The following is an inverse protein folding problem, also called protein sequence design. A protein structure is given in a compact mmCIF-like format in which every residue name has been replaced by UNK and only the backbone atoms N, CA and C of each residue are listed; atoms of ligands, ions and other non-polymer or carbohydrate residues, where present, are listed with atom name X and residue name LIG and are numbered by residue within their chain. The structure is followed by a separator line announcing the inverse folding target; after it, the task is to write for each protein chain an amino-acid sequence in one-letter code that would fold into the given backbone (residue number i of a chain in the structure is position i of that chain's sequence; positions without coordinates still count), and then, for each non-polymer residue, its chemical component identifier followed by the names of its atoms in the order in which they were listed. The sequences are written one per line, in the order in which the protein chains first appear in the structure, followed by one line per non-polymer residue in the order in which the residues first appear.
data_IF_130636047254
#
_entry.id   IF_130636047254
#
_cell.length_a   1.000
_cell.length_b   1.000
_cell.length_c   1.000
_cell.angle_alpha   90.00
_cell.angle_beta   90.00
_cell.angle_gamma   90.00
#
_symmetry.space_group_name_H-M   'P 1'
#
loop_
_entity.id
_entity.type
_entity.pdbx_description
1 polymer ?
#
# COMPACT_ATOMS: atom_id res chain seq x y z
N UNK A 1 3.48 -17.48 24.37
CA UNK A 1 3.06 -17.79 23.13
C UNK A 1 2.84 -16.01 22.53
N UNK A 2 3.65 -15.57 22.01
CA UNK A 2 3.89 -14.08 21.67
C UNK A 2 3.27 -13.50 20.05
N UNK A 3 1.97 -13.28 20.03
CA UNK A 3 1.42 -13.09 18.74
C UNK A 3 2.19 -11.84 18.20
N UNK A 4 2.96 -11.88 17.32
CA UNK A 4 3.67 -10.74 16.52
C UNK A 4 2.52 -10.22 15.67
N UNK A 5 2.07 -9.52 16.26
CA UNK A 5 1.39 -8.29 15.38
C UNK A 5 2.18 -7.77 14.26
N UNK A 6 2.63 -8.38 12.81
CA UNK A 6 2.92 -7.86 12.21
C UNK A 6 2.34 -6.67 11.64
N UNK A 7 2.45 -5.34 12.54
CA UNK A 7 1.65 -4.34 12.59
C UNK A 7 3.09 -3.24 11.72
N UNK A 8 3.80 -3.73 11.21
CA UNK A 8 4.73 -3.02 9.88
C UNK A 8 4.72 -3.51 8.45
N UNK A 9 4.38 -2.33 7.72
CA UNK A 9 3.95 -2.69 6.45
C UNK A 9 5.40 -4.01 5.92
N UNK A 10 5.14 -5.03 5.51
CA UNK A 10 6.06 -6.01 5.08
C UNK A 10 7.22 -5.32 3.87
N UNK A 11 7.05 -4.20 2.83
CA UNK A 11 7.76 -3.67 2.18
C UNK A 11 7.99 -2.31 3.29
N UNK A 12 9.30 -2.16 3.14
CA UNK A 12 10.16 -0.73 3.63
C UNK A 12 10.14 0.24 2.59
N UNK A 13 9.49 0.22 1.63
CA UNK A 13 9.03 0.98 0.39
C UNK A 13 8.05 0.80 -0.23
N UNK A 14 7.43 1.92 -0.74
CA UNK A 14 6.21 2.26 -1.15
C UNK A 14 5.78 1.42 -2.57
N UNK A 15 4.45 0.27 -1.75
CA UNK A 15 4.34 -0.72 -2.74
C UNK A 15 3.36 -0.39 -4.02
N UNK A 16 3.83 -0.64 -5.27
CA UNK A 16 3.06 -0.42 -6.34
C UNK A 16 2.44 -1.11 -7.02
N UNK A 17 1.03 -1.23 -7.31
CA UNK A 17 0.68 -1.96 -8.27
C UNK A 17 -0.32 -1.93 -9.42
N UNK A 18 0.39 -2.12 -10.42
CA UNK A 18 -0.30 -1.98 -11.81
C UNK A 18 -2.16 -1.87 -11.54
N UNK A 19 -2.60 -0.91 -11.89
CA UNK A 19 -4.27 -0.95 -11.98
C UNK A 19 -4.74 -0.67 -14.03
N UNK A 20 -3.74 -0.53 -14.60
CA UNK A 20 -4.16 0.09 -15.82
C UNK A 20 -5.54 -0.91 -16.62
N UNK A 21 -5.34 -2.02 -16.04
CA UNK A 21 -5.84 -3.14 -16.97
C UNK A 21 -7.74 -3.09 -15.89
N UNK A 22 -7.31 -2.90 -14.69
CA UNK A 22 -8.28 -3.71 -13.79
C UNK A 22 -9.67 -2.99 -13.97
N UNK A 23 -10.29 -4.08 -13.74
CA UNK A 23 -11.75 -3.84 -14.06
C UNK A 23 -12.26 -2.76 -12.83
N UNK A 24 -13.28 -1.42 -12.51
CA UNK A 24 -13.56 -0.55 -11.92
C UNK A 24 -13.73 -1.11 -10.69
N UNK A 25 -15.23 -2.24 -10.68
CA UNK A 25 -15.63 -3.14 -9.85
C UNK A 25 -14.66 -3.86 -8.99
N UNK A 26 -13.37 -3.93 -9.37
CA UNK A 26 -11.87 -4.68 -8.22
C UNK A 26 -11.14 -3.77 -7.61
N UNK A 27 -11.50 -2.48 -8.02
CA UNK A 27 -10.47 -1.56 -7.65
C UNK A 27 -10.72 -1.79 -5.95
N UNK A 28 -11.57 -1.36 -5.53
CA UNK A 28 -12.26 -1.20 -4.33
C UNK A 28 -11.23 -2.75 -3.54
N UNK A 29 -11.48 -3.70 -3.45
CA UNK A 29 -11.03 -5.26 -3.55
C UNK A 29 -9.47 -4.95 -3.40
N UNK A 30 -8.56 -5.08 -4.58
CA UNK A 30 -7.57 -4.23 -4.99
C UNK A 30 -7.14 -3.42 -3.77
N UNK A 31 -7.67 -2.67 -3.52
CA UNK A 31 -7.40 -1.48 -2.37
C UNK A 31 -7.03 -2.02 -1.20
N UNK A 32 -7.97 -2.75 -0.67
CA UNK A 32 -7.74 -3.66 0.42
C UNK A 32 -7.00 -4.91 0.61
N UNK A 33 -6.68 -5.38 -0.65
CA UNK A 33 -5.40 -6.31 -0.77
C UNK A 33 -4.04 -5.40 -0.58
N UNK A 34 -3.74 -4.47 -1.22
CA UNK A 34 -2.88 -3.35 -1.02
C UNK A 34 -2.46 -2.76 0.06
N UNK A 35 -3.52 -2.50 1.06
CA UNK A 35 -3.61 -2.09 2.35
C UNK A 35 -2.43 -2.25 2.89
N UNK A 36 -1.66 -0.93 3.42
CA UNK A 36 -0.73 -1.37 4.35
C UNK A 36 -1.07 -0.88 6.26
N UNK A 37 -0.86 -1.89 7.20
CA UNK A 37 -1.44 -1.23 8.28
C UNK A 37 -0.67 0.23 8.63
N UNK A 38 -1.69 0.56 8.72
CA UNK A 38 -2.10 2.59 9.33
C UNK A 38 -1.47 3.11 8.26
N UNK A 39 -1.84 2.96 6.56
CA UNK A 39 -1.16 3.63 5.73
C UNK A 39 -2.44 3.72 4.66
N UNK A 40 -2.09 5.21 3.80
CA UNK A 40 -2.75 5.39 2.80
C UNK A 40 -2.80 4.75 1.42
N UNK A 41 -3.60 4.46 0.92
CA UNK A 41 -3.56 4.31 -0.63
C UNK A 41 -4.25 5.14 -1.84
N UNK A 42 -3.44 5.31 -2.52
CA UNK A 42 -4.07 6.56 -3.55
C UNK A 42 -3.47 5.74 -4.68
N UNK A 43 -4.22 6.62 -6.26
CA UNK A 43 -4.05 6.32 -7.13
C UNK A 43 -3.32 7.35 -7.96
N UNK A 44 -2.02 6.76 -8.62
CA UNK A 44 -1.10 7.26 -8.97
C UNK A 44 -0.92 7.00 -10.70
N UNK A 45 -0.79 7.99 -11.70
CA UNK A 45 -1.14 8.24 -12.94
C UNK A 45 0.65 8.22 -13.45
N UNK A 46 1.14 7.48 -14.49
CA UNK A 46 2.40 7.50 -15.04
C UNK A 46 2.73 6.73 -16.31
N UNK A 47 3.30 7.68 -16.89
CA UNK A 47 3.75 6.71 -18.58
C UNK A 47 2.80 5.80 -19.28
N UNK A 48 1.49 6.88 -19.43
CA UNK A 48 -0.17 5.86 -19.30
C UNK A 48 -0.55 4.94 -18.90
N UNK A 49 0.18 4.63 -17.95
CA UNK A 49 -0.37 3.70 -16.76
C UNK A 49 -1.04 4.25 -15.84
N UNK A 50 -1.56 3.63 -14.62
CA UNK A 50 -2.46 3.72 -13.65
C UNK A 50 -1.95 2.87 -12.17
N UNK A 51 -1.78 3.05 -11.09
CA UNK A 51 -1.11 2.51 -10.34
C UNK A 51 -2.14 2.53 -8.99
N UNK A 52 -2.19 1.53 -8.17
CA UNK A 52 -2.82 1.62 -6.74
C UNK A 52 -1.10 1.62 -6.26
N UNK A 53 -0.98 2.63 -5.09
CA UNK A 53 0.09 2.81 -4.37
C UNK A 53 -0.47 2.98 -2.93
N UNK A 54 0.36 2.57 -2.49
CA UNK A 54 0.41 1.91 -0.49
C UNK A 54 1.26 3.00 -0.20
N UNK A 55 1.00 3.49 0.42
CA UNK A 55 2.29 4.82 1.10
C UNK A 55 1.92 4.56 2.66
N UNK A 56 3.00 3.55 3.67
CA UNK A 56 2.80 3.64 5.00
C UNK A 56 2.74 5.10 5.51
N UNK A 57 1.70 5.49 6.19
CA UNK A 57 1.42 6.80 6.94
C UNK A 57 2.70 6.76 8.40
N UNK A 58 3.78 7.88 8.05
CA UNK A 58 4.83 7.89 8.78
C UNK A 58 3.88 7.98 10.49
N UNK A 59 3.97 7.17 10.65
CA UNK A 59 3.09 7.39 12.65
C UNK A 59 4.03 5.89 12.83
N UNK A 60 5.20 6.15 13.35
CA UNK A 60 5.99 4.94 14.54
C UNK A 60 6.65 3.67 13.68
N UNK A 61 7.39 4.12 12.48
CA UNK A 61 8.64 3.39 11.81
C UNK A 61 9.77 4.45 12.54
N UNK A 62 10.02 4.39 13.55
CA UNK A 62 11.36 4.54 13.93
C UNK A 62 12.60 5.22 13.62
N UNK A 63 12.74 7.00 13.93
CA UNK A 63 13.77 7.49 13.93
C UNK A 63 14.78 6.43 14.60
N UNK A 64 15.48 6.12 13.40
CA UNK A 64 17.07 5.22 13.74
C UNK A 64 17.04 4.92 12.22
N UNK A 65 18.51 5.98 11.92
CA UNK A 65 20.34 6.37 13.00
C UNK A 65 20.31 6.95 12.55
#
# INVERSE_FOLDING_TARGET
MSVSSEDRPRYASPTRVDVTECRTDRIADRIRSNRVAGGEVHLERRGGRTYLVATPTEGTASRSR
#
